data_IF_723628598805
#
_entry.id   IF_723628598805
#
_cell.length_a   1.000
_cell.length_b   1.000
_cell.length_c   1.000
_cell.angle_alpha   90.00
_cell.angle_beta   90.00
_cell.angle_gamma   90.00
#
_symmetry.space_group_name_H-M   'P 1'
#
loop_
_entity.id
_entity.type
_entity.pdbx_description
1 polymer ?
#
# COMPACT_ATOMS: atom_id res chain seq x y z
N UNK A 1 33.14 -6.56 -23.26
CA UNK A 1 32.18 -6.38 -21.87
C UNK A 1 31.72 -7.64 -21.83
N UNK A 2 31.46 -8.43 -21.07
CA UNK A 2 31.20 -9.93 -20.35
C UNK A 2 29.69 -9.90 -20.73
N UNK A 3 28.94 -11.00 -20.61
CA UNK A 3 27.35 -10.86 -20.19
C UNK A 3 27.14 -10.60 -19.12
N UNK A 4 28.08 -10.58 -18.14
CA UNK A 4 27.64 -10.88 -16.61
C UNK A 4 27.92 -9.31 -16.35
N UNK A 5 28.87 -8.59 -17.13
CA UNK A 5 29.43 -6.93 -16.91
C UNK A 5 27.25 -6.23 -17.18
N UNK A 6 26.91 -6.55 -18.21
CA UNK A 6 26.09 -5.85 -18.72
C UNK A 6 24.47 -6.57 -18.04
N UNK A 7 24.50 -7.45 -16.68
CA UNK A 7 23.58 -7.83 -16.33
C UNK A 7 23.53 -6.94 -15.05
N UNK A 8 24.52 -6.99 -14.68
CA UNK A 8 24.63 -5.65 -13.34
C UNK A 8 24.56 -4.56 -13.86
N UNK A 9 24.99 -4.12 -15.44
CA UNK A 9 24.61 -2.59 -15.62
C UNK A 9 23.18 -2.62 -15.76
N UNK A 10 22.44 -3.47 -16.01
CA UNK A 10 20.81 -3.82 -16.18
C UNK A 10 19.60 -3.03 -15.08
N UNK A 11 20.70 -4.36 -13.78
CA UNK A 11 20.28 -4.40 -12.52
C UNK A 11 20.32 -2.62 -11.96
N UNK A 12 21.45 -1.86 -12.09
CA UNK A 12 21.93 -0.94 -11.30
C UNK A 12 21.35 0.00 -12.37
N UNK A 13 21.79 0.41 -13.40
CA UNK A 13 20.99 1.54 -14.01
C UNK A 13 22.10 2.28 -14.19
N UNK A 14 22.71 3.39 -15.61
CA UNK A 14 23.47 4.51 -15.95
C UNK A 14 22.88 5.34 -14.95
N UNK A 15 23.25 5.41 -13.62
CA UNK A 15 22.89 6.94 -13.07
C UNK A 15 24.10 8.01 -12.87
N UNK A 16 23.85 9.00 -13.16
CA UNK A 16 25.13 9.59 -13.18
C UNK A 16 24.67 10.04 -11.85
N UNK A 17 26.11 10.05 -11.21
CA UNK A 17 26.98 10.71 -10.14
C UNK A 17 25.50 10.34 -8.33
N UNK A 18 25.26 9.29 -8.17
CA UNK A 18 25.23 9.34 -7.11
C UNK A 18 25.99 8.23 -6.72
N UNK A 19 27.14 7.86 -5.54
CA UNK A 19 27.65 6.89 -5.43
C UNK A 19 27.16 6.01 -5.20
N UNK A 20 26.88 4.70 -6.35
CA UNK A 20 26.20 3.23 -6.24
C UNK A 20 27.45 3.15 -5.87
N UNK A 21 26.89 2.32 -4.61
CA UNK A 21 27.06 0.63 -4.08
C UNK A 21 28.02 -0.38 -5.34
N UNK A 22 29.20 -0.09 -5.80
CA UNK A 22 29.34 -0.63 -6.35
C UNK A 22 29.78 -2.05 -5.81
N UNK A 23 28.86 -3.47 -6.28
CA UNK A 23 29.76 -4.50 -5.74
C UNK A 23 30.77 -4.83 -6.08
N UNK A 24 31.67 -5.11 -5.04
CA UNK A 24 33.21 -5.72 -4.65
C UNK A 24 33.50 -6.54 -5.05
N UNK A 25 32.62 -7.65 -4.98
CA UNK A 25 32.96 -8.99 -6.02
C UNK A 25 31.65 -9.84 -7.03
N UNK A 26 32.15 -9.68 -7.95
CA UNK A 26 31.15 -10.15 -9.04
C UNK A 26 31.34 -11.70 -8.92
N UNK A 27 32.35 -12.35 -8.50
CA UNK A 27 32.60 -13.60 -8.23
C UNK A 27 31.56 -14.76 -8.09
N UNK A 28 30.60 -15.67 -9.06
CA UNK A 28 29.65 -16.06 -8.71
C UNK A 28 30.28 -17.73 -8.00
N UNK A 29 29.86 -18.07 -6.58
CA UNK A 29 30.20 -18.78 -5.66
C UNK A 29 29.28 -19.81 -5.51
N UNK A 30 29.92 -21.19 -5.45
CA UNK A 30 28.82 -22.20 -4.63
C UNK A 30 28.55 -22.35 -3.12
N UNK A 31 27.61 -22.05 -3.01
CA UNK A 31 27.78 -21.87 -1.16
C UNK A 31 26.46 -22.97 -0.60
N UNK A 32 26.86 -23.78 -0.08
CA UNK A 32 25.76 -24.53 1.30
C UNK A 32 24.74 -23.70 1.26
N UNK A 33 23.57 -24.30 1.19
CA UNK A 33 22.20 -23.47 1.29
C UNK A 33 21.90 -23.82 2.73
N UNK A 34 22.30 -24.49 3.92
CA UNK A 34 22.52 -24.19 5.37
C UNK A 34 23.40 -22.89 5.76
N UNK A 35 24.57 -22.80 5.31
CA UNK A 35 24.81 -21.25 5.34
C UNK A 35 24.77 -20.25 5.33
N UNK A 36 23.05 -19.99 4.42
CA UNK A 36 22.25 -19.04 3.70
C UNK A 36 21.17 -18.82 4.58
N UNK A 37 20.81 -17.39 5.31
CA UNK A 37 20.17 -17.08 6.05
C UNK A 37 18.78 -16.33 5.30
N UNK A 38 17.37 -16.14 5.28
CA UNK A 38 16.28 -15.36 4.96
C UNK A 38 16.19 -13.98 5.64
N UNK A 39 16.26 -13.19 4.89
CA UNK A 39 16.03 -11.77 5.65
C UNK A 39 14.95 -11.73 6.66
N UNK A 40 14.47 -11.82 7.76
CA UNK A 40 13.27 -11.83 8.53
C UNK A 40 12.42 -10.57 8.21
N UNK A 41 12.52 -9.80 7.49
CA UNK A 41 12.08 -8.72 7.42
C UNK A 41 12.05 -8.62 6.28
N UNK A 42 12.18 -9.23 5.09
CA UNK A 42 11.52 -9.17 3.92
C UNK A 42 9.93 -9.20 3.98
N UNK A 43 9.35 -7.95 3.57
CA UNK A 43 8.05 -7.88 3.38
C UNK A 43 7.63 -8.61 2.83
N UNK A 44 8.15 -8.88 1.19
CA UNK A 44 7.24 -9.37 0.38
C UNK A 44 6.93 -11.26 0.41
N UNK A 45 6.09 -11.51 0.35
CA UNK A 45 5.23 -12.89 0.40
C UNK A 45 5.38 -13.83 -0.86
N UNK A 46 5.84 -14.68 -0.73
CA UNK A 46 6.24 -15.95 -1.77
C UNK A 46 4.50 -16.80 -2.03
N UNK A 47 3.69 -16.08 -2.88
CA UNK A 47 2.91 -16.94 -3.43
C UNK A 47 3.46 -18.34 -3.80
N UNK A 48 2.08 -19.12 -3.10
CA UNK A 48 2.22 -20.49 -3.56
C UNK A 48 1.96 -21.18 -5.08
N UNK A 49 1.35 -20.44 -5.60
CA UNK A 49 1.18 -20.45 -7.08
C UNK A 49 2.11 -20.09 -8.03
N UNK A 50 2.92 -19.08 -7.76
CA UNK A 50 4.25 -18.57 -8.48
C UNK A 50 5.29 -19.73 -7.96
N UNK A 51 5.50 -20.78 -6.91
CA UNK A 51 6.59 -21.60 -6.33
C UNK A 51 6.38 -22.82 -7.26
N UNK A 52 5.54 -23.26 -7.31
CA UNK A 52 5.81 -24.32 -8.63
C UNK A 52 5.76 -24.61 -9.98
N UNK A 53 6.13 -23.35 -10.61
CA UNK A 53 6.89 -23.24 -11.89
C UNK A 53 8.15 -23.27 -11.93
N UNK A 54 8.69 -22.31 -10.99
CA UNK A 54 10.15 -21.92 -10.34
C UNK A 54 10.85 -23.08 -9.90
N UNK A 55 10.09 -24.09 -9.13
CA UNK A 55 10.94 -25.18 -8.67
C UNK A 55 11.02 -26.53 -10.50
N UNK A 56 9.96 -26.38 -10.89
CA UNK A 56 10.01 -27.28 -11.59
C UNK A 56 11.28 -26.82 -13.31
N UNK A 57 11.23 -25.29 -13.13
CA UNK A 57 12.15 -24.68 -13.57
C UNK A 57 13.99 -24.86 -13.26
N UNK A 58 14.00 -25.02 -11.75
CA UNK A 58 15.26 -25.25 -11.07
C UNK A 58 15.83 -26.53 -11.23
N UNK A 59 14.91 -27.66 -11.04
CA UNK A 59 15.13 -28.94 -11.24
C UNK A 59 15.51 -29.09 -13.01
N UNK A 60 14.73 -28.40 -13.98
CA UNK A 60 15.47 -28.72 -15.27
C UNK A 60 16.89 -27.85 -15.85
N UNK A 61 16.86 -26.61 -15.01
CA UNK A 61 17.70 -25.72 -15.61
C UNK A 61 18.74 -25.51 -14.73
N UNK A 62 18.35 -25.70 -13.54
CA UNK A 62 19.28 -25.32 -12.32
C UNK A 62 19.32 -23.51 -11.89
N UNK A 63 19.40 -22.58 -10.51
CA UNK A 63 19.47 -21.94 -10.52
C UNK A 63 20.56 -21.13 -11.32
N UNK A 64 20.12 -20.22 -12.95
CA UNK A 64 20.76 -19.50 -14.11
C UNK A 64 21.03 -18.14 -13.30
N UNK A 65 19.81 -17.90 -12.20
CA UNK A 65 20.41 -16.33 -11.29
C UNK A 65 20.96 -16.29 -10.41
N UNK A 66 22.25 -16.02 -10.15
CA UNK A 66 22.36 -16.38 -8.39
C UNK A 66 21.61 -15.75 -7.74
N UNK A 67 21.80 -16.19 -6.59
CA UNK A 67 21.29 -15.73 -5.49
C UNK A 67 22.09 -14.56 -4.55
N UNK A 68 21.71 -13.29 -4.45
CA UNK A 68 22.51 -12.18 -3.52
C UNK A 68 22.60 -12.11 -2.47
N UNK A 69 24.13 -12.19 -1.80
CA UNK A 69 23.70 -12.14 -0.39
C UNK A 69 24.64 -11.36 0.34
N UNK A 70 25.03 -11.32 1.71
CA UNK A 70 26.27 -10.51 2.68
C UNK A 70 26.00 -11.42 3.72
N UNK A 71 27.30 -11.15 3.83
CA UNK A 71 27.86 -12.11 5.47
C UNK A 71 27.15 -11.04 6.48
N UNK A 72 26.42 -12.15 7.83
CA UNK A 72 26.29 -11.75 8.81
C UNK A 72 27.17 -10.77 9.59
N UNK A 73 26.84 -9.55 10.74
CA UNK A 73 27.97 -8.96 11.31
C UNK A 73 28.24 -9.61 12.44
N UNK A 74 26.95 -10.59 12.87
CA UNK A 74 26.99 -11.70 14.16
C UNK A 74 27.65 -12.48 14.20
N UNK A 75 27.39 -13.33 13.26
CA UNK A 75 27.39 -14.99 12.94
C UNK A 75 28.01 -15.31 11.32
N UNK A 76 28.61 -16.46 11.38
CA UNK A 76 29.12 -17.40 10.17
C UNK A 76 27.82 -17.68 9.11
N UNK A 77 27.11 -16.69 9.04
CA UNK A 77 25.96 -17.29 7.78
C UNK A 77 26.08 -16.04 7.04
N UNK A 78 25.17 -16.47 6.06
CA UNK A 78 25.19 -15.27 4.90
C UNK A 78 23.59 -14.75 4.48
N UNK A 79 23.20 -13.73 4.75
CA UNK A 79 21.97 -13.03 4.48
C UNK A 79 21.66 -12.79 3.41
N UNK A 80 20.36 -13.24 2.63
CA UNK A 80 19.54 -12.84 1.27
C UNK A 80 19.38 -10.96 0.91
N UNK A 81 20.14 -10.91 -0.03
CA UNK A 81 19.55 -9.61 0.14
C UNK A 81 18.39 -9.79 -1.32
N UNK A 82 18.74 -10.21 -2.05
CA UNK A 82 17.96 -10.93 -3.16
C UNK A 82 18.06 -12.25 -3.47
N UNK A 83 16.50 -12.45 -4.15
CA UNK A 83 16.45 -14.40 -4.59
C UNK A 83 16.08 -15.13 -3.64
N UNK A 84 15.08 -14.53 -2.57
CA UNK A 84 14.39 -15.25 -1.41
C UNK A 84 13.49 -16.40 -2.23
N UNK A 85 12.98 -16.47 -3.32
CA UNK A 85 12.20 -17.42 -4.44
C UNK A 85 12.89 -18.51 -4.52
N UNK A 86 13.96 -18.14 -4.84
CA UNK A 86 15.24 -18.83 -5.62
C UNK A 86 15.92 -19.96 -4.08
N UNK A 87 15.95 -19.25 -2.92
CA UNK A 87 16.58 -20.08 -2.12
C UNK A 87 15.43 -20.77 -1.66
N UNK A 88 14.13 -20.60 -1.30
CA UNK A 88 13.12 -21.31 -1.21
C UNK A 88 13.19 -22.49 -1.41
N UNK A 89 12.98 -22.02 -3.54
CA UNK A 89 12.71 -23.55 -4.13
C UNK A 89 14.07 -24.12 -3.65
N UNK A 90 15.08 -24.00 -3.99
CA UNK A 90 16.20 -24.61 -3.77
C UNK A 90 16.08 -25.17 -2.40
N UNK A 91 15.22 -25.03 -0.98
CA UNK A 91 15.66 -25.58 -0.10
C UNK A 91 14.54 -26.60 0.16
N UNK A 92 13.36 -26.43 -0.64
CA UNK A 92 12.06 -27.62 -0.91
C UNK A 92 12.65 -28.82 -1.98
N UNK A 93 13.65 -28.17 -3.29
CA UNK A 93 14.42 -29.38 -3.62
C UNK A 93 15.62 -30.00 -3.21
N UNK A 94 15.92 -29.71 -1.69
CA UNK A 94 17.01 -30.63 -1.28
C UNK A 94 18.45 -30.14 -1.38
N UNK A 95 18.14 -29.01 -2.50
CA UNK A 95 19.58 -28.24 -2.87
C UNK A 95 20.64 -28.50 -2.07
N UNK A 96 21.82 -29.19 -2.14
CA UNK A 96 22.85 -28.62 -1.28
C UNK A 96 23.15 -27.55 -0.95
N UNK A 97 23.77 -26.86 -2.32
CA UNK A 97 24.35 -26.14 -2.66
C UNK A 97 23.70 -25.06 -3.66
N UNK A 98 23.87 -23.95 -3.68
CA UNK A 98 23.22 -22.57 -4.30
C UNK A 98 24.47 -21.70 -4.94
N UNK A 99 24.36 -21.23 -6.30
CA UNK A 99 25.38 -20.23 -6.82
C UNK A 99 25.04 -18.58 -6.31
N UNK A 100 25.68 -17.95 -5.31
CA UNK A 100 25.69 -16.94 -4.93
C UNK A 100 26.59 -15.63 -5.39
N UNK A 101 26.10 -14.68 -5.40
CA UNK A 101 27.05 -13.52 -5.64
C UNK A 101 27.88 -12.78 -3.84
N UNK A 102 28.32 -12.64 -3.04
CA UNK A 102 28.56 -12.03 -1.92
C UNK A 102 29.02 -10.73 -2.32
N UNK A 103 28.04 -9.67 -1.14
CA UNK A 103 28.02 -8.33 -1.78
C UNK A 103 28.89 -7.83 -0.18
N UNK A 104 30.01 -7.01 -0.29
CA UNK A 104 30.21 -6.30 0.79
C UNK A 104 29.85 -5.05 1.10
N UNK A 105 28.42 -5.48 1.78
CA UNK A 105 27.57 -3.76 1.79
C UNK A 105 27.00 -4.30 3.23
N UNK A 106 26.87 -3.26 4.12
CA UNK A 106 25.72 -3.45 5.33
C UNK A 106 25.05 -3.72 5.07
N UNK A 107 23.88 -3.53 6.21
CA UNK A 107 22.50 -4.20 6.89
C UNK A 107 21.64 -3.24 6.12
N UNK A 108 22.07 -1.65 5.79
CA UNK A 108 21.07 -0.93 5.67
C UNK A 108 21.63 -1.13 3.67
N UNK A 109 22.30 -0.64 3.30
CA UNK A 109 22.90 -0.95 1.91
C UNK A 109 22.00 -2.30 1.55
N UNK A 110 21.82 -3.04 2.08
CA UNK A 110 21.07 -4.44 1.68
C UNK A 110 19.60 -4.46 2.03
N UNK A 111 18.86 -3.67 2.78
CA UNK A 111 17.41 -3.31 2.92
C UNK A 111 17.02 -2.62 2.12
N UNK A 112 17.81 -1.73 1.58
CA UNK A 112 17.55 -0.69 -0.02
C UNK A 112 17.76 -1.43 -0.74
N UNK A 113 18.47 -2.53 -1.59
CA UNK A 113 18.38 -3.10 -2.60
C UNK A 113 17.37 -3.90 -2.54
N UNK A 114 17.35 -4.86 -1.52
CA UNK A 114 16.09 -5.66 -1.35
C UNK A 114 14.66 -5.36 -1.72
N UNK A 115 14.38 -4.08 -1.16
CA UNK A 115 13.12 -2.93 -1.15
C UNK A 115 13.33 -2.67 -3.24
N UNK A 116 14.54 -2.31 -3.74
CA UNK A 116 13.86 -1.77 -4.91
C UNK A 116 14.50 -2.97 -6.01
N UNK A 117 15.16 -3.83 -5.98
CA UNK A 117 14.24 -5.21 -6.31
C UNK A 117 12.98 -5.99 -6.48
N UNK A 118 12.26 -5.16 -5.83
CA UNK A 118 10.93 -5.94 -5.72
C UNK A 118 9.89 -4.87 -5.79
N UNK A 119 10.33 -3.43 -5.61
CA UNK A 119 9.21 -2.18 -6.47
C UNK A 119 8.52 -2.57 -7.63
N UNK A 120 9.30 -2.99 -8.30
CA UNK A 120 8.78 -3.11 -9.47
C UNK A 120 7.95 -4.34 -10.23
N UNK A 121 7.57 -5.05 -9.23
CA UNK A 121 6.81 -6.36 -9.33
C UNK A 121 5.16 -5.89 -9.94
N UNK A 122 4.39 -6.50 -10.92
CA UNK A 122 3.51 -6.26 -11.10
C UNK A 122 2.53 -6.30 -10.00
N UNK A 123 2.45 -7.18 -9.27
CA UNK A 123 1.25 -7.35 -7.89
C UNK A 123 1.63 -7.44 -6.64
N UNK A 124 2.00 -5.98 -6.42
CA UNK A 124 2.69 -5.81 -4.72
C UNK A 124 1.14 -5.15 -3.49
N UNK A 125 1.10 -6.24 -3.08
CA UNK A 125 0.13 -6.07 -2.03
C UNK A 125 0.15 -4.23 -1.65
N UNK A 126 -0.60 -4.09 -0.87
CA UNK A 126 -0.36 -2.73 -0.13
C UNK A 126 0.16 -2.83 1.15
N UNK A 127 0.32 -4.00 2.03
CA UNK A 127 0.97 -4.11 3.49
C UNK A 127 2.52 -4.29 2.74
N UNK A 128 2.63 -5.13 1.44
CA UNK A 128 4.12 -5.59 0.62
C UNK A 128 4.96 -3.96 1.10
N UNK A 129 4.02 -2.75 0.48
CA UNK A 129 4.02 -1.97 -0.32
C UNK A 129 4.71 -1.21 1.46
N UNK A 130 3.84 -0.99 1.99
CA UNK A 130 3.63 -0.23 3.62
C UNK A 130 4.87 -0.16 4.02
N UNK A 131 5.32 -1.80 4.34
CA UNK A 131 6.75 -2.10 4.99
C UNK A 131 7.95 -2.50 4.62
N UNK A 132 7.60 -2.22 3.11
CA UNK A 132 8.86 -1.72 2.22
C UNK A 132 9.75 -0.93 2.04
N UNK A 133 8.51 0.27 2.12
CA UNK A 133 8.69 1.61 2.55
C UNK A 133 9.00 2.01 3.61
N UNK A 134 8.88 1.21 4.46
CA UNK A 134 9.36 1.80 6.30
C UNK A 134 10.39 1.39 6.13
N UNK A 135 10.66 -0.17 5.49
CA UNK A 135 12.51 -0.33 5.54
C UNK A 135 13.38 0.28 4.84
N UNK A 136 13.17 0.90 3.58
CA UNK A 136 13.72 1.72 2.53
C UNK A 136 14.16 2.96 3.47
N UNK A 137 12.60 3.75 4.08
CA UNK A 137 12.66 5.04 5.05
C UNK A 137 13.67 4.99 6.35
N UNK A 138 13.55 3.95 6.71
CA UNK A 138 14.47 3.60 8.10
C UNK A 138 15.82 3.46 7.74
N UNK A 139 16.37 2.58 6.72
CA UNK A 139 17.81 2.25 5.90
C UNK A 139 18.47 3.68 5.96
N UNK A 140 17.70 4.45 4.87
CA UNK A 140 18.25 5.82 5.06
C UNK A 140 18.55 7.11 5.45
N UNK A 141 17.23 6.59 6.65
CA UNK A 141 17.69 7.85 7.88
C UNK A 141 18.52 7.13 8.53
N UNK A 142 19.28 5.86 8.67
CA UNK A 142 20.24 5.79 9.36
C UNK A 142 21.69 5.69 8.64
N UNK A 143 21.39 5.71 7.31
CA UNK A 143 22.51 6.11 6.64
C UNK A 143 22.87 7.71 6.63
N UNK A 144 21.65 9.00 6.75
CA UNK A 144 21.69 10.17 6.64
C UNK A 144 22.48 10.46 8.29
N UNK A 145 22.19 9.84 9.09
CA UNK A 145 22.85 10.19 10.74
C UNK A 145 24.62 9.46 10.84
N UNK A 146 25.23 8.88 9.64
CA UNK A 146 26.79 8.70 9.60
C UNK A 146 27.19 9.64 8.74
N UNK A 147 26.69 10.28 7.96
CA UNK A 147 26.99 10.73 7.07
C UNK A 147 26.83 12.43 7.44
N UNK A 148 25.76 12.74 8.46
CA UNK A 148 25.76 14.24 9.18
C UNK A 148 27.36 14.64 10.26
N UNK A 149 28.14 13.76 9.97
CA UNK A 149 29.50 13.58 10.75
C UNK A 149 30.37 13.86 10.11
N UNK A 150 30.41 14.18 9.06
CA UNK A 150 31.64 14.26 7.61
C UNK A 150 31.43 15.12 6.65
N UNK A 151 30.45 15.66 6.66
CA UNK A 151 30.27 17.20 5.49
C UNK A 151 29.30 17.69 5.90
N UNK A 152 29.08 19.49 5.53
CA UNK A 152 28.36 20.17 5.30
C UNK A 152 27.67 20.06 4.04
N UNK A 153 25.79 20.23 4.30
CA UNK A 153 25.45 19.39 2.62
C UNK A 153 25.43 20.93 2.15
N UNK A 154 25.41 20.82 1.12
CA UNK A 154 25.67 22.34 0.22
C UNK A 154 24.62 21.51 -0.89
N UNK A 155 23.07 22.46 -0.55
CA UNK A 155 21.99 21.93 -0.54
C UNK A 155 20.26 21.53 -0.39
N UNK A 156 19.33 21.96 -0.92
CA UNK A 156 18.29 21.84 -0.18
C UNK A 156 18.00 20.37 0.12
N UNK A 157 17.90 20.18 1.45
CA UNK A 157 17.74 18.66 2.11
C UNK A 157 16.63 18.00 2.05
N UNK A 158 16.81 17.18 0.69
CA UNK A 158 15.16 16.08 -0.03
C UNK A 158 15.20 15.45 1.47
N UNK A 159 13.50 15.15 1.76
CA UNK A 159 13.45 14.26 3.08
C UNK A 159 13.22 12.92 2.22
N UNK A 160 13.40 11.82 2.83
CA UNK A 160 14.00 10.59 2.77
C UNK A 160 12.51 10.16 2.15
N UNK A 161 11.53 10.77 2.23
CA UNK A 161 9.92 10.33 1.07
C UNK A 161 10.24 10.35 0.21
N UNK A 162 11.04 12.04 -0.29
CA UNK A 162 11.41 12.93 -1.76
C UNK A 162 11.88 12.04 -2.16
N UNK A 163 13.48 11.15 -1.86
CA UNK A 163 14.44 10.63 -2.17
C UNK A 163 13.96 9.22 -2.63
N UNK A 164 12.96 8.30 -1.87
CA UNK A 164 12.24 7.16 -2.32
C UNK A 164 11.89 7.84 -3.74
N UNK A 165 10.60 8.32 -3.87
CA UNK A 165 9.59 9.01 -4.73
C UNK A 165 10.54 9.04 -6.14
N UNK A 166 12.04 9.46 -6.04
CA UNK A 166 12.97 9.51 -7.40
C UNK A 166 12.62 8.65 -7.78
N UNK A 167 12.67 7.21 -7.14
CA UNK A 167 13.17 5.54 -7.42
C UNK A 167 12.16 5.05 -7.48
N UNK A 168 10.64 5.51 -7.50
CA UNK A 168 9.73 4.85 -7.36
C UNK A 168 8.26 5.50 -8.29
N UNK A 169 7.71 4.48 -8.75
CA UNK A 169 6.16 5.66 -9.69
C UNK A 169 5.35 6.64 -8.41
N UNK A 170 5.48 6.04 -7.40
CA UNK A 170 4.51 6.57 -5.76
C UNK A 170 5.23 7.96 -5.47
N UNK A 171 4.32 8.84 -5.58
CA UNK A 171 4.82 10.58 -5.14
C UNK A 171 5.36 10.03 -3.28
N UNK A 172 5.95 10.92 -2.62
CA UNK A 172 6.13 11.32 -1.56
C UNK A 172 4.71 11.07 -0.51
N UNK A 173 3.81 11.81 -0.96
CA UNK A 173 2.77 11.83 -0.31
C UNK A 173 2.09 10.31 0.05
N UNK A 174 2.36 9.72 -1.09
CA UNK A 174 1.53 8.23 -1.18
C UNK A 174 2.62 7.21 -0.31
N UNK A 175 3.78 7.50 -0.69
CA UNK A 175 4.82 6.79 0.12
C UNK A 175 4.28 6.72 1.72
N UNK A 176 4.57 7.79 1.76
CA UNK A 176 4.25 8.10 3.50
C UNK A 176 2.89 8.12 3.64
N UNK A 177 1.66 8.08 3.14
CA UNK A 177 0.04 6.93 3.51
C UNK A 177 0.61 5.42 3.62
N UNK A 178 1.37 4.55 2.92
CA UNK A 178 1.64 3.82 2.96
C UNK A 178 2.32 3.41 3.65
N UNK A 179 3.20 4.13 4.02
CA UNK A 179 4.22 4.23 5.82
C UNK A 179 3.22 3.77 6.56
N UNK A 180 2.29 4.44 6.96
CA UNK A 180 1.17 4.82 7.83
C UNK A 180 0.37 3.45 7.91
N UNK A 181 -0.31 2.75 7.08
CA UNK A 181 -0.87 1.44 7.20
C UNK A 181 0.05 0.26 7.99
N UNK A 182 1.30 0.83 7.85
CA UNK A 182 2.06 -0.17 8.91
C UNK A 182 1.78 -0.06 10.55
N UNK A 183 1.04 0.79 10.97
CA UNK A 183 0.75 0.77 12.04
C UNK A 183 -1.11 0.52 12.40
N UNK A 184 -1.66 -0.17 11.20
CA UNK A 184 -3.01 -0.86 11.56
C UNK A 184 -2.68 -2.09 12.26
N UNK A 185 -3.93 -2.74 12.74
CA UNK A 185 -3.75 -3.97 13.09
C UNK A 185 -4.25 -4.71 12.00
N UNK A 186 -3.14 -6.55 12.44
CA UNK A 186 -3.09 -6.79 10.98
C UNK A 186 -4.52 -7.64 10.80
N UNK A 187 -5.30 -7.31 11.29
CA UNK A 187 -6.56 -7.74 10.82
C UNK A 187 -7.07 -6.88 9.87
N UNK A 188 -6.89 -5.47 9.98
CA UNK A 188 -7.43 -4.81 9.34
C UNK A 188 -6.72 -4.56 8.00
N UNK A 189 -5.47 -4.38 8.42
CA UNK A 189 -4.45 -4.00 7.11
C UNK A 189 -4.75 -5.78 6.19
N UNK A 190 -5.57 -7.02 6.42
CA UNK A 190 -5.58 -8.26 5.70
C UNK A 190 -6.79 -7.42 4.77
N UNK A 191 -7.85 -6.80 5.41
CA UNK A 191 -8.84 -6.38 4.81
C UNK A 191 -8.04 -5.21 3.87
N UNK A 192 -7.41 -4.47 4.06
CA UNK A 192 -7.01 -3.47 3.12
C UNK A 192 -5.87 -4.68 1.53
N UNK A 193 -5.43 -5.49 1.43
CA UNK A 193 -4.94 -6.53 0.70
C UNK A 193 -5.83 -6.94 0.17
N UNK A 194 -6.88 -7.70 0.55
CA UNK A 194 -8.36 -8.09 0.38
C UNK A 194 -8.49 -7.02 -0.74
N UNK A 195 -8.45 -5.67 -0.43
CA UNK A 195 -9.23 -4.42 -1.69
C UNK A 195 -10.66 -4.60 -0.62
N UNK A 196 -11.04 -4.78 0.56
CA UNK A 196 -12.31 -4.48 1.48
C UNK A 196 -12.04 -3.28 1.80
N UNK A 197 -11.15 -2.87 2.30
CA UNK A 197 -10.93 -1.35 3.01
C UNK A 197 -9.89 -1.07 1.79
N UNK A 198 -10.70 0.48 1.54
CA UNK A 198 -9.71 1.14 0.46
C UNK A 198 -9.14 1.58 1.35
N UNK A 199 -7.29 2.17 0.58
CA UNK A 199 -6.31 2.71 0.95
C UNK A 199 -6.61 4.28 2.13
N UNK A 200 -7.07 5.12 1.35
CA UNK A 200 -7.45 6.37 1.88
C UNK A 200 -8.41 6.11 3.00
N UNK A 201 -9.67 5.06 3.57
CA UNK A 201 -10.18 4.86 5.07
C UNK A 201 -9.00 4.32 6.01
N UNK A 202 -8.64 3.34 5.41
CA UNK A 202 -7.44 2.36 6.03
C UNK A 202 -6.18 3.49 6.47
N UNK A 203 -5.59 4.44 5.95
CA UNK A 203 -4.98 5.75 6.91
C UNK A 203 -5.60 6.64 7.89
N UNK A 204 -7.12 6.89 7.71
CA UNK A 204 -7.27 7.43 8.69
C UNK A 204 -7.59 6.44 9.93
N UNK A 205 -7.69 5.17 9.96
CA UNK A 205 -7.64 3.81 10.98
C UNK A 205 -6.70 4.12 11.60
N UNK A 206 -5.67 4.06 10.73
CA UNK A 206 -4.07 3.56 11.11
C UNK A 206 -3.74 4.96 12.17
N UNK A 207 -4.57 5.87 12.74
CA UNK A 207 -4.47 6.99 13.28
C UNK A 207 -5.08 6.09 15.12
N UNK A 208 -5.77 5.79 15.25
CA UNK A 208 -6.53 5.19 15.95
C UNK A 208 -5.63 4.11 16.98
N UNK A 209 -6.30 4.05 18.21
CA UNK A 209 -5.49 2.90 19.39
C UNK A 209 -5.76 1.61 18.63
N UNK A 210 -5.31 0.70 19.35
CA UNK A 210 -4.99 -0.68 18.82
C UNK A 210 -6.47 -1.24 19.21
N UNK A 211 -7.04 -1.01 20.23
CA UNK A 211 -8.30 -1.46 20.75
C UNK A 211 -9.20 -0.75 19.79
N UNK A 212 -9.32 0.45 19.48
CA UNK A 212 -10.46 1.01 18.86
C UNK A 212 -10.15 -0.02 17.64
N UNK A 213 -8.85 0.06 16.99
CA UNK A 213 -9.27 -0.85 15.55
C UNK A 213 -9.59 -1.84 15.89
N UNK A 214 -9.80 -2.62 17.09
CA UNK A 214 -9.96 -4.24 16.88
C UNK A 214 -11.69 -4.07 16.99
N UNK A 215 -12.36 -2.59 17.62
CA UNK A 215 -13.92 -2.89 17.44
C UNK A 215 -14.66 -2.44 16.36
N UNK A 216 -13.26 -1.87 15.09
CA UNK A 216 -13.78 -1.57 13.76
C UNK A 216 -13.63 -3.07 13.00
N UNK A 217 -13.17 -4.00 13.25
CA UNK A 217 -12.70 -5.28 13.11
C UNK A 217 -13.56 -5.94 13.30
N UNK A 218 -14.10 -6.05 14.53
CA UNK A 218 -14.91 -7.16 15.58
C UNK A 218 -16.71 -6.35 15.13
N UNK A 219 -16.60 -5.53 14.51
CA UNK A 219 -17.79 -4.50 13.41
C UNK A 219 -18.40 -4.80 12.12
N UNK A 220 -16.82 -5.15 11.66
CA UNK A 220 -17.07 -5.72 10.20
C UNK A 220 -17.00 -7.15 10.33
N UNK A 221 -16.45 -8.23 11.52
CA UNK A 221 -16.82 -9.22 11.39
C UNK A 221 -18.79 -10.15 11.72
N UNK A 222 -19.42 -8.82 12.56
CA UNK A 222 -20.61 -8.78 12.60
C UNK A 222 -21.43 -8.49 11.55
N UNK A 223 -21.18 -7.63 10.97
CA UNK A 223 -22.20 -6.79 9.74
C UNK A 223 -21.64 -6.71 8.76
N UNK A 224 -20.80 -7.44 8.50
CA UNK A 224 -19.59 -7.19 6.57
C UNK A 224 -19.91 -5.83 6.60
N UNK A 225 -19.99 -4.38 7.42
CA UNK A 225 -19.63 -3.40 7.14
C UNK A 225 -18.23 -2.57 6.97
N UNK A 226 -18.06 -2.23 5.95
CA UNK A 226 -16.41 -1.63 5.66
C UNK A 226 -16.48 0.34 5.88
N UNK A 227 -15.45 0.78 6.17
CA UNK A 227 -16.09 2.23 6.43
C UNK A 227 -15.72 2.93 5.10
N UNK A 228 -16.54 3.83 4.69
CA UNK A 228 -15.97 5.18 3.98
C UNK A 228 -14.96 6.20 4.63
N UNK A 229 -14.68 6.63 3.63
CA UNK A 229 -13.79 7.48 3.88
C UNK A 229 -14.20 8.90 5.12
N UNK A 230 -15.49 9.04 4.60
CA UNK A 230 -16.20 10.29 5.59
C UNK A 230 -16.58 9.43 7.18
N UNK A 231 -16.46 8.04 6.94
CA UNK A 231 -16.92 7.50 8.51
C UNK A 231 -15.60 7.23 9.13
N UNK A 232 -14.31 6.89 8.51
CA UNK A 232 -12.90 6.75 8.86
C UNK A 232 -12.53 8.39 9.63
N UNK A 233 -12.63 8.82 8.95
CA UNK A 233 -12.21 10.36 9.56
C UNK A 233 -13.02 10.78 10.68
N UNK A 234 -14.80 10.37 10.46
CA UNK A 234 -15.56 10.99 12.03
C UNK A 234 -15.09 10.09 13.24
N UNK A 235 -14.50 8.55 12.71
CA UNK A 235 -13.91 7.61 13.58
C UNK A 235 -12.80 8.39 14.68
N UNK A 236 -11.66 8.37 13.63
CA UNK A 236 -10.72 9.03 14.03
C UNK A 236 -10.96 10.66 14.64
N UNK A 237 -11.94 11.10 14.87
CA UNK A 237 -12.23 12.75 15.30
C UNK A 237 -12.64 12.32 16.78
N UNK A 238 -13.55 11.35 16.82
CA UNK A 238 -13.68 11.20 17.78
C UNK A 238 -12.94 10.29 19.11
N UNK A 239 -12.07 9.44 18.30
CA UNK A 239 -10.94 8.99 19.03
C UNK A 239 -10.06 10.00 19.50
N UNK A 240 -9.75 11.43 18.59
CA UNK A 240 -9.50 12.19 19.13
C UNK A 240 -9.95 12.80 20.31
N UNK A 241 -10.80 13.08 20.21
CA UNK A 241 -11.75 13.16 21.09
C UNK A 241 -11.67 12.36 22.90
N UNK A 242 -11.62 11.29 22.67
CA UNK A 242 -11.65 9.88 23.64
C UNK A 242 -12.81 10.01 23.67
N UNK A 243 -13.86 9.83 22.32
CA UNK A 243 -15.60 9.80 23.23
C UNK A 243 -15.67 8.46 21.88
N UNK A 244 -15.14 7.80 21.63
CA UNK A 244 -15.19 6.72 20.70
C UNK A 244 -15.37 5.34 21.51
N UNK A 245 -16.09 4.37 21.24
CA UNK A 245 -16.65 3.44 21.47
C UNK A 245 -17.48 2.30 21.30
N UNK A 246 -17.13 1.27 21.23
CA UNK A 246 -18.10 -0.07 20.83
C UNK A 246 -19.54 0.43 19.92
N UNK A 247 -20.37 1.08 20.23
CA UNK A 247 -21.37 1.53 20.37
C UNK A 247 -21.52 2.79 19.19
N UNK A 248 -20.88 3.76 19.27
CA UNK A 248 -20.25 4.91 18.46
C UNK A 248 -19.69 4.30 16.93
N UNK A 249 -18.74 3.33 16.94
CA UNK A 249 -17.71 2.72 15.90
C UNK A 249 -19.66 2.01 15.44
N UNK A 250 -19.92 0.83 15.63
CA UNK A 250 -21.53 0.67 15.27
C UNK A 250 -22.44 1.58 14.59
N UNK A 251 -22.93 2.66 15.25
CA UNK A 251 -23.56 3.41 14.64
C UNK A 251 -23.18 4.23 13.67
N UNK A 252 -21.88 5.00 13.43
CA UNK A 252 -21.35 5.22 12.17
C UNK A 252 -21.18 4.50 11.05
N UNK A 253 -20.53 3.21 11.41
CA UNK A 253 -20.51 2.21 9.92
C UNK A 253 -21.97 1.67 9.62
N UNK A 254 -22.87 1.40 10.49
CA UNK A 254 -23.93 0.71 10.15
C UNK A 254 -24.68 2.00 9.25
N UNK A 255 -24.39 3.39 9.82
CA UNK A 255 -25.03 4.59 8.91
C UNK A 255 -25.10 4.93 7.58
N UNK A 256 -26.43 4.98 6.66
CA UNK A 256 -26.14 4.62 5.14
C UNK A 256 -25.03 5.67 4.83
N UNK A 257 -24.43 5.50 3.62
CA UNK A 257 -23.33 6.22 3.40
C UNK A 257 -23.83 6.99 2.45
N UNK A 258 -23.40 8.41 2.31
CA UNK A 258 -23.74 9.63 1.37
C UNK A 258 -23.90 8.57 -0.30
N UNK A 259 -23.43 8.60 -0.52
CA UNK A 259 -24.06 7.63 -2.02
C UNK A 259 -24.68 6.63 -1.82
N UNK A 260 -25.39 6.09 -1.42
CA UNK A 260 -26.31 4.72 -1.30
C UNK A 260 -27.65 5.96 -1.09
N UNK A 261 -27.85 6.70 -0.85
CA UNK A 261 -28.54 7.66 -0.41
C UNK A 261 -29.36 7.70 -1.67
N UNK A 262 -30.91 7.38 -2.33
CA UNK A 262 -31.18 7.40 -3.55
C UNK A 262 -31.38 8.89 -4.07
N UNK A 263 -30.17 9.91 -4.35
CA UNK A 263 -30.87 11.49 -5.06
C UNK A 263 -31.10 11.04 -6.63
N UNK A 264 -31.83 11.79 -6.57
CA UNK A 264 -32.65 12.14 -7.98
C UNK A 264 -31.89 13.42 -8.02
N UNK A 265 -30.42 13.04 -9.52
CA UNK A 265 -29.53 14.10 -9.65
C UNK A 265 -30.20 14.87 -10.86
N UNK A 266 -30.76 16.20 -10.82
CA UNK A 266 -31.50 16.66 -12.23
C UNK A 266 -30.35 17.54 -12.96
N UNK A 267 -30.01 17.27 -13.97
CA UNK A 267 -29.12 18.82 -14.53
C UNK A 267 -29.67 19.65 -14.80
N UNK A 268 -28.84 20.63 -13.98
CA UNK A 268 -29.36 22.65 -14.28
C UNK A 268 -29.83 22.58 -15.45
N UNK A 269 -29.08 22.22 -16.63
CA UNK A 269 -29.45 23.03 -17.86
C UNK A 269 -31.03 22.59 -18.19
N UNK A 270 -31.48 21.66 -17.31
CA UNK A 270 -33.28 20.78 -17.47
C UNK A 270 -34.39 21.86 -16.90
N UNK A 271 -33.70 22.22 -15.60
CA UNK A 271 -34.41 23.26 -14.66
C UNK A 271 -33.96 24.57 -14.91
N UNK A 272 -33.19 25.09 -15.53
CA UNK A 272 -32.60 26.17 -15.47
C UNK A 272 -33.71 27.47 -16.24
N UNK A 273 -34.30 26.64 -17.36
CA UNK A 273 -35.74 27.76 -17.59
C UNK A 273 -36.96 27.88 -16.78
N UNK A 274 -37.02 27.40 -15.71
CA UNK A 274 -37.77 28.02 -14.60
C UNK A 274 -37.48 28.49 -13.21
N UNK A 275 -36.30 28.98 -13.93
CA UNK A 275 -35.98 29.85 -12.87
C UNK A 275 -34.81 31.00 -13.12
N UNK A 276 -35.37 32.26 -12.31
CA UNK A 276 -34.83 33.57 -12.86
C UNK A 276 -33.30 34.02 -12.57
N UNK A 277 -32.67 34.81 -12.79
CA UNK A 277 -31.33 34.77 -12.96
C UNK A 277 -30.30 34.71 -11.37
N UNK A 278 -31.28 35.13 -10.23
CA UNK A 278 -30.75 34.95 -8.97
C UNK A 278 -31.21 34.07 -8.07
N UNK A 279 -32.21 32.93 -8.47
CA UNK A 279 -31.79 31.79 -7.28
C UNK A 279 -30.93 31.10 -7.04
N UNK A 280 -30.84 31.03 -5.59
CA UNK A 280 -30.08 30.20 -4.87
C UNK A 280 -30.41 28.66 -4.76
N UNK A 281 -29.60 28.17 -4.73
CA UNK A 281 -29.47 26.78 -4.86
C UNK A 281 -30.55 26.28 -3.99
N UNK A 282 -30.58 26.72 -2.57
CA UNK A 282 -32.10 26.34 -1.57
C UNK A 282 -33.00 26.84 -2.31
N UNK A 283 -33.35 28.38 -2.66
CA UNK A 283 -34.59 28.17 -3.25
C UNK A 283 -35.12 27.30 -4.69
N UNK A 284 -34.09 27.29 -5.64
CA UNK A 284 -34.51 26.18 -6.31
C UNK A 284 -34.84 24.94 -6.01
N UNK A 285 -34.42 24.35 -4.97
CA UNK A 285 -34.37 23.02 -4.14
C UNK A 285 -36.21 23.28 -3.86
N UNK A 286 -36.28 24.18 -3.03
CA UNK A 286 -37.67 24.26 -1.99
C UNK A 286 -38.58 25.03 -3.47
N UNK A 287 -38.27 25.54 -4.20
CA UNK A 287 -39.51 25.35 -5.26
C UNK A 287 -39.95 24.51 -6.24
N UNK A 288 -38.65 23.25 -6.63
CA UNK A 288 -39.34 22.06 -7.10
C UNK A 288 -40.41 21.37 -6.49
N UNK A 289 -39.89 21.65 -5.02
CA UNK A 289 -40.44 20.99 -3.68
C UNK A 289 -41.97 21.00 -4.59
N UNK A 290 -42.09 22.05 -4.28
CA UNK A 290 -43.65 22.99 -4.02
C UNK A 290 -44.18 23.28 -5.53
N UNK A 291 -44.00 22.90 -6.46
CA UNK A 291 -44.43 22.14 -7.77
C UNK A 291 -44.10 21.25 -7.62
N UNK A 292 -43.68 20.02 -7.35
CA UNK A 292 -43.98 18.50 -7.21
C UNK A 292 -45.62 18.18 -6.25
N UNK A 293 -46.01 18.62 -5.12
CA UNK A 293 -46.72 18.87 -4.25
C UNK A 293 -48.19 18.91 -4.97
N UNK A 294 -47.62 20.69 -5.67
CA UNK A 294 -48.74 21.18 -6.08
C UNK A 294 -49.57 20.29 -7.54
N UNK A 295 -48.70 19.17 -8.09
CA UNK A 295 -48.53 18.32 -9.31
C UNK A 295 -49.30 17.28 -8.87
N UNK A 296 -48.88 16.70 -7.92
CA UNK A 296 -49.66 15.68 -7.12
C UNK A 296 -51.19 16.08 -6.70
N UNK A 297 -50.83 17.13 -5.94
CA UNK A 297 -53.00 17.52 -5.41
C UNK A 297 -53.34 17.42 -6.92
N UNK A 298 -52.75 18.14 -7.87
CA UNK A 298 -53.55 17.96 -8.98
C UNK A 298 -53.80 16.34 -9.53
N UNK A 299 -52.88 15.58 -9.93
CA UNK A 299 -53.20 14.28 -10.68
C UNK A 299 -54.37 13.64 -9.42
N UNK A 300 -54.24 13.94 -7.91
CA UNK A 300 -55.59 13.62 -7.02
C UNK A 300 -56.38 13.60 -7.50
N UNK A 301 -56.64 14.87 -7.36
CA UNK A 301 -58.04 15.49 -8.19
C UNK A 301 -58.75 15.18 -9.57
N UNK A 302 -57.92 14.99 -10.42
CA UNK A 302 -57.92 14.22 -11.49
C UNK A 302 -58.75 12.97 -11.39
N UNK A 303 -57.64 12.18 -10.42
CA UNK A 303 -58.37 10.68 -10.13
C UNK A 303 -59.51 10.37 -9.71
N UNK A 304 -60.10 11.23 -8.53
CA UNK A 304 -60.97 11.24 -7.91
C UNK A 304 -62.09 12.27 -8.96
N UNK A 305 -62.59 12.76 -9.82
CA UNK A 305 -62.73 13.08 -11.11
C UNK A 305 -63.49 12.14 -12.16
N UNK A 306 -62.03 11.51 -12.30
CA UNK A 306 -62.49 10.02 -12.91
C UNK A 306 -63.32 9.03 -12.45
N UNK A 307 -63.20 8.69 -10.90
CA UNK A 307 -63.72 7.96 -10.17
C UNK A 307 -65.62 8.06 -9.72
N UNK A 308 -65.77 9.55 -9.95
CA UNK A 308 -66.78 10.16 -9.46
C UNK A 308 -67.92 10.28 -11.03
N UNK A 309 -67.09 10.40 -12.07
CA UNK A 309 -67.59 10.09 -13.88
C UNK A 309 -67.96 8.65 -14.17
N UNK A 310 -67.62 7.45 -12.88
CA UNK A 310 -67.91 5.76 -13.52
C UNK A 310 -69.05 5.55 -12.64
#
# INVERSE_FOLDING_TARGET
MNKEEKFVEELFGKTEETEAVKPQTTEIVNMAVGKIVPNFKNPYKCREEDMKPLEDSIRENGIIQPIMVRKDDKADVFEIVSGHRRYLAATRLEMTDVPVIVLDINKEEADIILVDSNLHREHILPSEKAFAYKMKMDALKKQGKRTDLTLDPVGPKLSSAEKISQDSEDSATQIKRYIRLTNLEKSLLNLVDEGRIAMRPAVEISYLTPEEQMMIFETYESDEVTPSLAQAQKLRKLSEQNQLNADTVLAILTAPKPNQAEAIKIPEERVSKFFGKNYTKQQKEEHILKALEYYHKYLQRQRNKDRDAR
#
